data_IF_844481251962
#
_entry.id   IF_844481251962
#
_cell.length_a   1.000
_cell.length_b   1.000
_cell.length_c   1.000
_cell.angle_alpha   90.00
_cell.angle_beta   90.00
_cell.angle_gamma   90.00
#
_symmetry.space_group_name_H-M   'P 1'
#
loop_
_entity.id
_entity.type
_entity.pdbx_description
1 polymer ?
#
# COMPACT_ATOMS: atom_id res chain seq x y z
N UNK A 1 -9.69 13.82 -1.81
CA UNK A 1 -10.48 15.16 -2.91
C UNK A 1 -11.43 14.99 -1.74
N UNK A 2 -11.97 14.80 -0.82
CA UNK A 2 -13.56 15.51 -0.43
C UNK A 2 -12.88 15.95 0.70
N UNK A 3 -11.72 15.86 1.45
CA UNK A 3 -11.09 16.52 2.68
C UNK A 3 -10.40 17.71 2.36
N UNK A 4 -10.70 18.28 0.93
CA UNK A 4 -9.87 19.57 0.78
C UNK A 4 -11.08 20.82 0.94
N UNK A 5 -12.64 20.48 1.55
CA UNK A 5 -13.77 21.26 1.57
C UNK A 5 -13.79 21.59 3.90
N UNK A 6 -12.78 21.39 4.15
CA UNK A 6 -12.63 21.18 5.47
C UNK A 6 -12.23 22.81 5.69
N UNK A 7 -11.42 23.47 5.30
CA UNK A 7 -10.63 24.72 5.43
C UNK A 7 -11.59 25.79 5.20
N UNK A 8 -12.60 25.63 4.01
CA UNK A 8 -13.28 26.95 3.79
C UNK A 8 -15.14 26.57 4.63
N UNK A 9 -14.62 27.26 5.93
CA UNK A 9 -15.86 27.37 6.78
C UNK A 9 -16.57 29.06 6.33
N UNK A 10 -17.43 28.40 5.19
CA UNK A 10 -18.64 29.29 5.03
C UNK A 10 -19.35 28.38 3.49
N UNK A 11 -20.94 28.15 3.97
CA UNK A 11 -21.72 28.01 2.72
C UNK A 11 -21.91 26.47 2.72
N UNK A 12 -22.40 26.27 4.08
CA UNK A 12 -22.86 24.82 4.18
C UNK A 12 -24.96 24.34 4.34
N UNK A 13 -25.48 25.29 3.43
CA UNK A 13 -26.89 25.92 3.56
C UNK A 13 -27.65 25.15 2.56
N UNK A 14 -26.92 24.89 0.98
CA UNK A 14 -28.06 24.75 0.41
C UNK A 14 -27.90 23.30 -0.27
N UNK A 15 -27.86 22.50 0.03
CA UNK A 15 -27.86 20.92 -0.74
C UNK A 15 -29.16 20.27 0.19
N UNK A 16 -30.28 20.30 -0.14
CA UNK A 16 -31.73 19.43 -0.06
C UNK A 16 -31.15 17.53 -0.07
N UNK A 17 -29.86 17.62 0.61
CA UNK A 17 -29.82 15.56 0.95
C UNK A 17 -30.38 15.51 1.86
N UNK A 18 -31.26 14.45 1.68
CA UNK A 18 -32.16 13.58 2.69
C UNK A 18 -31.11 12.91 3.73
N UNK A 19 -31.79 13.08 4.52
CA UNK A 19 -31.30 13.05 6.15
C UNK A 19 -30.65 11.55 6.39
N UNK A 20 -31.13 10.09 5.48
CA UNK A 20 -30.98 9.09 5.48
C UNK A 20 -28.79 9.02 4.88
N UNK A 21 -29.09 9.94 3.36
CA UNK A 21 -27.64 9.91 2.93
C UNK A 21 -27.32 10.80 3.84
N UNK A 22 -26.79 11.38 4.39
CA UNK A 22 -26.15 12.59 5.08
C UNK A 22 -25.75 11.16 6.34
N UNK A 23 -26.36 11.02 7.00
CA UNK A 23 -26.09 9.88 8.02
C UNK A 23 -25.38 8.58 7.70
N UNK A 24 -25.68 8.22 6.39
CA UNK A 24 -24.93 6.95 6.04
C UNK A 24 -23.63 7.84 4.86
N UNK A 25 -23.49 8.95 4.72
CA UNK A 25 -21.96 9.33 4.84
C UNK A 25 -21.29 9.71 6.05
N UNK A 26 -22.42 10.25 7.04
CA UNK A 26 -21.43 10.26 8.09
C UNK A 26 -20.77 9.06 8.52
N UNK A 27 -21.30 7.80 8.77
CA UNK A 27 -21.14 6.63 9.10
C UNK A 27 -19.60 6.18 8.35
N UNK A 28 -19.88 6.15 6.93
CA UNK A 28 -18.92 5.46 5.88
C UNK A 28 -17.67 6.34 6.04
N UNK A 29 -17.94 7.52 5.97
CA UNK A 29 -16.64 8.27 5.51
C UNK A 29 -16.24 9.00 6.74
N UNK A 30 -16.71 9.23 7.72
CA UNK A 30 -16.63 9.98 8.80
C UNK A 30 -16.58 9.19 10.31
N UNK A 31 -15.31 8.53 10.35
CA UNK A 31 -15.36 7.37 11.74
C UNK A 31 -15.18 7.80 12.99
N UNK A 32 -15.79 9.42 13.14
CA UNK A 32 -16.49 9.90 14.64
C UNK A 32 -17.04 9.54 15.74
N UNK A 33 -18.12 8.57 15.21
CA UNK A 33 -19.20 7.93 15.68
C UNK A 33 -18.63 6.63 16.07
N UNK A 34 -19.52 6.33 16.91
CA UNK A 34 -19.10 4.74 17.62
C UNK A 34 -19.83 3.98 16.71
N UNK A 35 -20.97 4.12 15.91
CA UNK A 35 -20.92 3.35 14.63
C UNK A 35 -20.27 3.08 13.10
N UNK A 36 -19.46 4.47 12.59
CA UNK A 36 -18.45 4.41 11.72
C UNK A 36 -17.61 3.80 12.40
N UNK A 37 -16.90 3.76 13.44
CA UNK A 37 -15.42 3.02 13.83
C UNK A 37 -16.20 1.38 14.32
N UNK A 38 -17.39 0.93 14.56
CA UNK A 38 -18.11 -0.39 14.28
C UNK A 38 -18.09 -0.47 12.90
N UNK A 39 -18.56 0.07 11.89
CA UNK A 39 -18.49 0.17 10.90
C UNK A 39 -17.40 -0.75 9.47
N UNK A 40 -16.34 0.36 10.30
CA UNK A 40 -15.02 -0.13 10.20
C UNK A 40 -14.03 -1.54 10.60
N UNK A 41 -14.34 -1.85 11.54
CA UNK A 41 -14.12 -2.87 12.11
C UNK A 41 -14.74 -3.98 11.80
N UNK A 42 -16.15 -3.85 11.50
CA UNK A 42 -16.88 -5.40 10.84
C UNK A 42 -16.51 -5.36 9.34
N UNK A 43 -16.06 -4.24 8.39
CA UNK A 43 -15.45 -3.89 7.38
C UNK A 43 -14.46 -4.67 7.04
N UNK A 44 -13.45 -4.56 8.35
CA UNK A 44 -12.06 -4.98 8.60
C UNK A 44 -11.86 -6.63 8.92
N UNK A 45 -12.89 -7.16 9.64
CA UNK A 45 -13.07 -8.49 10.13
C UNK A 45 -13.50 -9.26 8.92
N UNK A 46 -14.37 -8.65 7.64
CA UNK A 46 -14.76 -9.22 6.79
C UNK A 46 -14.17 -9.33 5.47
N UNK A 47 -12.77 -8.20 5.50
CA UNK A 47 -11.93 -8.13 4.78
C UNK A 47 -10.90 -9.50 5.23
N UNK A 48 -10.20 -9.46 6.22
CA UNK A 48 -9.35 -10.27 6.63
C UNK A 48 -9.74 -12.28 6.41
N UNK A 49 -11.44 -12.01 6.79
CA UNK A 49 -12.44 -13.08 6.92
C UNK A 49 -12.06 -13.99 5.67
N UNK A 50 -12.29 -13.17 4.30
CA UNK A 50 -12.21 -13.02 3.48
C UNK A 50 -10.90 -13.60 2.21
N UNK A 51 -10.17 -13.03 2.91
CA UNK A 51 -8.52 -13.52 2.80
C UNK A 51 -8.41 -14.81 2.92
N UNK A 52 -8.80 -14.91 4.46
CA UNK A 52 -8.13 -16.55 4.86
C UNK A 52 -9.33 -17.72 4.31
N UNK A 53 -10.12 -17.24 3.50
CA UNK A 53 -10.96 -18.04 2.77
C UNK A 53 -10.62 -18.44 1.43
N UNK A 54 -10.14 -17.09 1.01
CA UNK A 54 -8.98 -17.30 -0.59
C UNK A 54 -7.70 -17.77 -0.02
N UNK A 55 -7.20 -18.01 0.88
CA UNK A 55 -6.00 -19.04 1.40
C UNK A 55 -6.11 -20.73 1.63
N UNK A 56 -7.30 -20.75 2.30
CA UNK A 56 -7.92 -22.01 2.35
C UNK A 56 -8.57 -22.80 1.03
N UNK A 57 -8.78 -22.19 0.40
CA UNK A 57 -9.65 -22.44 -1.19
C UNK A 57 -7.89 -23.10 -2.10
N UNK A 58 -6.78 -22.28 -1.65
CA UNK A 58 -5.46 -22.74 -2.43
C UNK A 58 -4.78 -24.13 -2.02
N UNK A 59 -5.60 -24.76 -0.68
CA UNK A 59 -4.97 -25.31 0.20
C UNK A 59 -5.14 -27.16 -0.25
N UNK A 60 -4.23 -27.79 -0.52
CA UNK A 60 -4.82 -29.40 -1.40
C UNK A 60 -5.29 -29.83 0.09
N UNK A 61 -6.57 -30.40 -0.64
CA UNK A 61 -7.48 -31.27 0.27
C UNK A 61 -8.23 -30.73 0.94
N UNK A 62 -8.20 -29.20 1.20
CA UNK A 62 -9.29 -28.28 1.64
C UNK A 62 -10.53 -28.31 0.70
N UNK A 63 -9.66 -27.01 0.19
CA UNK A 63 -10.51 -26.22 -1.12
C UNK A 63 -10.24 -26.69 -2.38
N UNK A 64 -8.78 -27.03 -2.80
CA UNK A 64 -7.87 -27.46 -4.18
C UNK A 64 -7.99 -29.31 -4.11
N UNK A 65 -8.75 -29.72 -5.31
CA UNK A 65 -8.60 -31.21 -5.45
C UNK A 65 -7.24 -32.13 -5.32
N UNK A 66 -7.01 -33.10 -4.05
CA UNK A 66 -5.84 -33.71 -4.27
C UNK A 66 -5.66 -34.22 -5.62
N UNK A 67 -4.91 -34.34 -6.03
CA UNK A 67 -4.37 -35.37 -7.41
C UNK A 67 -5.68 -36.07 -7.78
N UNK A 68 -6.12 -35.75 -9.00
CA UNK A 68 -7.94 -36.00 -9.99
C UNK A 68 -8.61 -36.42 -9.04
N UNK A 69 -9.36 -36.41 -7.68
CA UNK A 69 -9.88 -37.15 -7.11
C UNK A 69 -11.17 -36.23 -6.68
N UNK A 70 -11.05 -35.01 -7.37
CA UNK A 70 -12.52 -34.64 -7.10
C UNK A 70 -11.60 -33.22 -6.44
N UNK A 71 -13.33 -32.72 -6.17
CA UNK A 71 -13.06 -30.93 -5.46
C UNK A 71 -12.86 -31.21 -3.72
N UNK A 72 -11.61 -30.41 -3.13
CA UNK A 72 -11.53 -30.69 -2.04
C UNK A 72 -12.95 -30.87 -0.76
N UNK A 73 -12.55 -30.94 0.49
CA UNK A 73 -13.55 -31.59 0.94
C UNK A 73 -14.56 -30.30 1.30
N UNK A 74 -14.35 -29.24 1.54
CA UNK A 74 -14.97 -28.15 1.84
C UNK A 74 -14.85 -26.99 1.04
N UNK A 75 -14.29 -27.58 -0.63
CA UNK A 75 -14.94 -26.88 -1.93
C UNK A 75 -16.12 -25.88 -2.21
N UNK A 76 -17.10 -26.49 -1.70
CA UNK A 76 -18.26 -25.93 -1.55
C UNK A 76 -18.91 -25.05 -0.80
N UNK A 77 -18.28 -25.49 0.62
CA UNK A 77 -18.49 -24.25 1.50
C UNK A 77 -17.57 -23.32 1.27
N UNK A 78 -16.50 -23.23 0.98
CA UNK A 78 -15.45 -22.02 0.59
C UNK A 78 -16.15 -21.16 -0.57
N UNK A 79 -16.19 -21.68 -1.86
CA UNK A 79 -17.31 -21.12 -2.86
C UNK A 79 -18.49 -20.39 -2.18
N UNK A 80 -18.97 -20.93 -1.27
CA UNK A 80 -20.29 -20.35 -0.66
C UNK A 80 -20.14 -18.89 -0.16
N UNK A 81 -19.23 -19.17 0.84
CA UNK A 81 -18.79 -17.85 1.82
C UNK A 81 -17.51 -17.06 0.76
N UNK A 82 -17.50 -17.31 -0.19
CA UNK A 82 -16.47 -16.41 -1.16
C UNK A 82 -18.04 -15.44 -2.22
N UNK A 83 -19.00 -16.58 -2.21
CA UNK A 83 -19.47 -15.43 -2.95
C UNK A 83 -20.20 -14.05 -2.11
N UNK A 84 -20.26 -15.13 -0.75
CA UNK A 84 -21.40 -13.55 0.26
C UNK A 84 -20.42 -12.84 0.16
N UNK A 85 -19.13 -12.83 0.55
CA UNK A 85 -18.18 -12.18 0.42
C UNK A 85 -18.41 -10.98 -0.69
N UNK A 86 -18.36 -11.25 -1.47
CA UNK A 86 -18.29 -11.00 -2.91
C UNK A 86 -19.63 -9.61 -3.15
N UNK A 87 -20.77 -10.50 -2.49
CA UNK A 87 -22.17 -10.04 -2.41
C UNK A 87 -21.71 -8.82 -1.74
N UNK A 88 -21.53 -8.91 -0.08
CA UNK A 88 -21.33 -8.25 0.46
C UNK A 88 -20.57 -6.74 0.33
N UNK A 89 -19.24 -7.18 -0.21
CA UNK A 89 -18.69 -5.76 -0.86
C UNK A 89 -19.39 -5.05 -2.30
N UNK A 90 -20.03 -5.92 -2.75
CA UNK A 90 -20.24 -4.98 -3.90
C UNK A 90 -21.64 -4.38 -3.65
N UNK A 91 -22.37 -4.71 -2.09
CA UNK A 91 -23.43 -3.70 -1.48
C UNK A 91 -22.36 -2.50 -0.96
N UNK A 92 -21.41 -2.66 0.04
CA UNK A 92 -20.65 -1.74 0.31
C UNK A 92 -20.16 -0.69 -1.20
N UNK A 93 -20.17 -1.35 -2.08
CA UNK A 93 -19.67 -0.26 -3.39
C UNK A 93 -20.66 0.72 -3.93
N UNK A 94 -22.14 -0.38 -3.89
CA UNK A 94 -23.16 0.87 -4.40
C UNK A 94 -23.46 1.29 -2.98
N UNK A 95 -23.28 1.23 -1.44
CA UNK A 95 -23.65 2.59 -1.06
C UNK A 95 -22.65 3.33 -0.77
N UNK A 96 -21.42 3.01 -1.07
CA UNK A 96 -20.47 3.88 -1.30
C UNK A 96 -20.65 5.42 -2.04
N UNK A 97 -21.24 4.75 -3.30
CA UNK A 97 -21.63 5.65 -4.61
C UNK A 97 -22.60 6.33 -4.72
N UNK A 98 -23.85 5.42 -3.94
CA UNK A 98 -24.71 6.48 -3.34
C UNK A 98 -24.22 7.58 -2.46
N UNK A 99 -23.64 7.57 -1.59
CA UNK A 99 -23.59 8.56 -0.44
C UNK A 99 -22.48 9.63 -1.63
N UNK A 100 -21.54 9.54 -2.26
CA UNK A 100 -20.90 10.44 -3.11
C UNK A 100 -21.47 11.53 -4.10
N UNK A 101 -21.52 12.96 -4.39
CA UNK A 101 -22.50 13.68 -4.91
C UNK A 101 -22.37 13.70 -6.34
N UNK A 102 -20.27 12.71 -7.28
CA UNK A 102 -20.34 12.52 -8.10
C UNK A 102 -19.77 11.20 -8.45
N UNK A 103 -20.68 10.19 -8.38
CA UNK A 103 -20.22 8.54 -7.96
C UNK A 103 -19.35 8.19 -9.58
N UNK A 104 -19.88 9.05 -11.07
CA UNK A 104 -18.99 8.61 -12.31
C UNK A 104 -17.03 9.16 -11.73
N UNK A 105 -17.02 10.29 -11.04
CA UNK A 105 -15.72 10.59 -10.57
C UNK A 105 -15.24 9.70 -9.12
N UNK A 106 -15.86 9.06 -8.50
CA UNK A 106 -15.65 8.29 -7.45
C UNK A 106 -15.14 6.93 -8.06
N UNK A 107 -15.87 6.77 -9.34
CA UNK A 107 -16.01 5.14 -9.81
C UNK A 107 -14.22 5.00 -10.83
N UNK A 108 -13.81 6.37 -11.25
CA UNK A 108 -12.36 6.51 -11.59
C UNK A 108 -11.12 7.25 -11.27
N UNK A 109 -11.67 7.22 -9.40
CA UNK A 109 -10.75 8.04 -8.33
C UNK A 109 -9.91 6.29 -8.18
N UNK A 110 -8.31 6.55 -8.03
CA UNK A 110 -7.96 5.62 -7.55
C UNK A 110 -8.38 4.75 -6.58
N UNK A 111 -8.69 5.11 -5.48
CA UNK A 111 -9.67 4.36 -4.50
C UNK A 111 -10.78 3.82 -5.29
N UNK A 112 -11.78 4.26 -5.96
CA UNK A 112 -12.72 3.87 -6.52
C UNK A 112 -12.15 2.39 -7.53
N UNK A 113 -11.52 2.84 -8.08
CA UNK A 113 -11.02 1.47 -8.90
C UNK A 113 -10.15 0.22 -8.00
N UNK A 114 -9.81 0.36 -6.65
CA UNK A 114 -9.53 -0.47 -5.87
C UNK A 114 -10.72 -1.15 -5.33
N UNK A 115 -11.73 -0.28 -4.98
CA UNK A 115 -12.81 -0.86 -4.38
C UNK A 115 -13.49 -1.93 -5.78
N UNK A 116 -13.89 -1.50 -6.78
CA UNK A 116 -14.11 -1.98 -8.04
C UNK A 116 -13.19 -3.41 -8.31
N UNK A 117 -12.10 -3.07 -8.03
CA UNK A 117 -11.09 -4.26 -8.30
C UNK A 117 -11.25 -5.64 -7.15
N UNK A 118 -12.08 -5.26 -6.10
CA UNK A 118 -12.14 -6.42 -4.65
C UNK A 118 -13.29 -7.43 -5.06
N UNK A 119 -14.27 -7.03 -5.86
CA UNK A 119 -15.27 -8.17 -6.60
C UNK A 119 -15.61 -7.71 -7.81
N UNK A 120 -15.20 -7.21 -8.76
CA UNK A 120 -14.97 -7.35 -10.40
C UNK A 120 -14.58 -8.62 -10.92
N UNK A 121 -14.04 -8.98 -10.54
CA UNK A 121 -12.99 -10.26 -10.66
C UNK A 121 -13.75 -11.37 -10.68
N UNK A 122 -14.58 -11.84 -9.62
CA UNK A 122 -15.85 -12.74 -9.41
C UNK A 122 -16.52 -13.01 -10.47
N UNK A 123 -17.32 -11.85 -10.95
CA UNK A 123 -18.18 -11.35 -11.65
C UNK A 123 -18.04 -11.95 -13.31
N UNK A 124 -16.68 -11.48 -13.50
CA UNK A 124 -15.67 -11.77 -14.55
C UNK A 124 -15.28 -13.30 -14.71
N UNK A 125 -14.92 -13.96 -14.09
CA UNK A 125 -15.04 -15.20 -14.03
C UNK A 125 -16.26 -16.16 -14.03
N UNK A 126 -17.54 -15.91 -13.37
CA UNK A 126 -18.37 -16.23 -13.44
C UNK A 126 -19.29 -16.31 -15.04
N UNK A 127 -19.54 -14.76 -15.48
CA UNK A 127 -20.15 -13.91 -16.37
C UNK A 127 -19.07 -14.79 -17.69
N UNK A 128 -18.11 -14.47 -17.95
CA UNK A 128 -16.47 -15.08 -18.74
C UNK A 128 -16.48 -17.06 -18.96
N UNK A 129 -16.81 -17.55 -17.70
CA UNK A 129 -16.17 -18.44 -17.58
C UNK A 129 -16.48 -19.55 -18.09
N UNK A 130 -17.81 -19.41 -18.75
CA UNK A 130 -18.39 -20.54 -19.76
C UNK A 130 -18.50 -20.76 -21.01
N UNK A 131 -17.48 -19.80 -21.59
CA UNK A 131 -17.70 -19.70 -22.78
C UNK A 131 -16.71 -19.85 -24.13
N UNK A 132 -15.43 -19.48 -23.20
CA UNK A 132 -13.86 -19.38 -23.47
C UNK A 132 -13.18 -20.71 -23.60
N UNK A 133 -12.53 -21.01 -24.15
CA UNK A 133 -11.71 -22.18 -24.69
C UNK A 133 -10.52 -22.42 -23.36
N UNK A 134 -9.70 -23.52 -22.95
CA UNK A 134 -9.31 -23.97 -22.22
C UNK A 134 -8.01 -23.30 -21.83
N UNK A 135 -7.39 -22.13 -22.97
CA UNK A 135 -5.88 -21.34 -22.73
C UNK A 135 -6.40 -20.09 -22.12
N UNK A 136 -7.28 -19.35 -22.27
CA UNK A 136 -7.38 -18.56 -21.77
C UNK A 136 -8.17 -18.17 -19.55
N UNK A 137 -8.24 -19.82 -19.23
CA UNK A 137 -8.72 -19.91 -18.31
C UNK A 137 -7.52 -19.78 -17.18
N UNK A 138 -6.09 -19.63 -18.08
CA UNK A 138 -5.26 -19.74 -17.16
C UNK A 138 -5.16 -18.21 -16.37
N UNK A 139 -5.54 -17.17 -17.10
CA UNK A 139 -5.87 -15.33 -17.06
C UNK A 139 -6.87 -14.87 -16.28
N UNK A 140 -8.04 -15.53 -16.57
CA UNK A 140 -8.76 -15.41 -16.20
C UNK A 140 -9.04 -16.12 -14.87
N UNK A 141 -8.40 -16.99 -13.83
CA UNK A 141 -8.01 -17.64 -12.90
C UNK A 141 -7.10 -16.50 -12.71
N UNK A 142 -5.99 -15.92 -12.75
CA UNK A 142 -5.24 -15.06 -11.90
C UNK A 142 -5.79 -13.40 -11.67
N UNK A 143 -6.83 -13.65 -12.13
CA UNK A 143 -7.48 -12.06 -11.82
C UNK A 143 -8.58 -12.45 -10.94
N UNK A 144 -8.78 -13.68 -9.86
CA UNK A 144 -8.95 -13.87 -8.91
C UNK A 144 -8.35 -13.19 -7.42
N UNK A 145 -6.56 -13.02 -7.81
CA UNK A 145 -5.41 -12.50 -6.89
C UNK A 145 -5.84 -11.09 -6.87
N UNK A 146 -6.69 -10.59 -8.13
CA UNK A 146 -7.16 -9.46 -7.60
C UNK A 146 -7.92 -9.17 -6.08
N UNK A 147 -8.55 -9.98 -6.11
CA UNK A 147 -9.47 -9.95 -4.27
C UNK A 147 -8.54 -9.44 -3.25
N UNK A 148 -7.30 -9.84 -3.62
CA UNK A 148 -6.33 -8.99 -2.06
C UNK A 148 -6.15 -7.73 -2.11
N UNK A 149 -6.82 -7.02 -3.16
CA UNK A 149 -7.12 -5.42 -3.04
C UNK A 149 -7.90 -4.96 -1.92
N UNK A 150 -8.88 -5.85 -1.36
CA UNK A 150 -9.46 -5.77 -0.69
C UNK A 150 -9.19 -4.95 1.14
N UNK A 151 -8.21 -5.40 1.00
CA UNK A 151 -6.93 -5.11 2.13
C UNK A 151 -7.26 -3.26 2.33
N UNK A 152 -6.70 -2.81 0.42
CA UNK A 152 -6.77 -1.29 1.03
C UNK A 152 -8.32 -0.46 1.07
N UNK A 153 -9.52 -1.17 1.43
CA UNK A 153 -10.71 -0.76 1.73
C UNK A 153 -10.82 -0.06 2.93
N UNK A 154 -9.99 -0.15 3.32
CA UNK A 154 -10.22 0.61 4.89
C UNK A 154 -9.83 2.08 4.89
N UNK A 155 -10.76 2.89 5.71
CA UNK A 155 -11.25 4.66 5.45
C UNK A 155 -9.81 4.80 6.20
N UNK A 156 -9.06 4.60 7.52
CA UNK A 156 -8.61 5.22 7.89
C UNK A 156 -7.11 4.70 7.24
N UNK A 157 -6.70 3.52 6.29
CA UNK A 157 -5.65 3.40 6.24
C UNK A 157 -5.48 4.45 4.45
N UNK A 158 -6.73 4.75 4.11
CA UNK A 158 -6.99 5.79 2.96
C UNK A 158 -6.19 7.04 3.29
N UNK A 159 -6.40 7.30 4.80
CA UNK A 159 -6.09 8.37 5.10
C UNK A 159 -4.42 8.67 5.57
N UNK A 160 -4.24 7.60 6.05
CA UNK A 160 -2.49 7.64 6.33
C UNK A 160 -1.94 7.38 4.61
N UNK A 161 -2.15 6.63 3.89
CA UNK A 161 -1.83 6.72 3.02
C UNK A 161 -1.84 7.57 1.87
N UNK A 162 -2.37 8.08 1.86
CA UNK A 162 -2.42 9.35 1.61
C UNK A 162 -1.14 10.27 2.16
N UNK A 163 -1.12 10.56 3.59
CA UNK A 163 -0.19 11.60 4.06
C UNK A 163 0.75 10.84 3.70
N UNK A 164 1.44 9.88 3.84
CA UNK A 164 2.50 8.79 2.91
C UNK A 164 2.75 8.86 1.79
N UNK A 165 1.87 8.54 1.07
CA UNK A 165 2.14 9.07 -0.27
C UNK A 165 2.50 10.70 -0.87
N UNK A 166 2.11 11.92 -0.20
CA UNK A 166 2.43 12.27 -0.20
C UNK A 166 4.00 13.34 0.09
N UNK A 167 4.08 12.63 1.50
CA UNK A 167 5.40 12.67 2.16
C UNK A 167 6.85 11.88 1.14
N UNK A 168 6.19 10.88 0.59
CA UNK A 168 7.05 10.30 -0.07
C UNK A 168 7.17 11.00 -2.06
N UNK A 169 6.19 11.43 -2.50
CA UNK A 169 6.40 12.01 -3.61
C UNK A 169 6.89 13.83 -3.33
N UNK A 170 7.16 14.45 -2.35
CA UNK A 170 7.95 15.43 -1.97
C UNK A 170 9.53 15.36 -2.10
N UNK A 171 9.39 13.59 -1.56
CA UNK A 171 11.02 12.95 -1.73
C UNK A 171 11.11 12.44 -2.83
N UNK A 172 10.61 12.43 -3.72
CA UNK A 172 10.52 11.47 -5.11
C UNK A 172 12.01 12.04 -5.83
N UNK A 173 12.86 12.93 -5.67
CA UNK A 173 13.90 13.47 -6.57
C UNK A 173 15.23 12.61 -5.34
N UNK A 174 14.93 12.66 -4.34
CA UNK A 174 16.05 11.91 -3.35
C UNK A 174 15.97 10.60 -3.35
N UNK A 175 14.83 9.97 -3.48
CA UNK A 175 14.51 8.44 -3.50
C UNK A 175 15.05 8.31 -5.37
N UNK A 176 14.57 8.83 -5.97
CA UNK A 176 15.11 8.55 -7.75
C UNK A 176 16.28 8.23 -7.47
N UNK A 177 17.16 9.47 -7.04
CA UNK A 177 19.00 9.48 -6.95
C UNK A 177 19.27 8.49 -5.96
N UNK A 178 18.71 7.77 -4.93
CA UNK A 178 19.21 7.02 -4.56
C UNK A 178 18.74 5.40 -4.77
N UNK A 179 17.55 4.92 -5.39
CA UNK A 179 17.25 4.29 -6.34
C UNK A 179 18.48 3.75 -7.37
N UNK A 180 18.57 5.12 -8.12
CA UNK A 180 19.45 5.08 -9.52
C UNK A 180 21.07 4.37 -8.64
N UNK A 181 21.79 4.80 -7.89
CA UNK A 181 22.73 4.44 -7.13
C UNK A 181 22.87 2.78 -6.49
N UNK A 182 21.56 2.89 -5.92
CA UNK A 182 21.68 1.19 -5.51
C UNK A 182 21.92 0.35 -7.00
N UNK A 183 21.06 0.43 -7.75
CA UNK A 183 20.75 -0.05 -9.05
C UNK A 183 22.00 -0.01 -10.05
N UNK A 184 22.91 1.14 -10.12
CA UNK A 184 24.12 0.87 -10.56
C UNK A 184 25.51 0.08 -9.44
N UNK A 185 24.53 -0.11 -8.08
CA UNK A 185 26.01 -0.83 -7.21
C UNK A 185 26.00 -2.38 -7.42
N UNK A 186 24.50 -2.28 -7.71
CA UNK A 186 24.00 -4.02 -7.52
C UNK A 186 24.25 -4.45 -8.68
N UNK A 187 24.32 -3.43 -10.13
CA UNK A 187 24.70 -4.46 -11.56
C UNK A 187 26.10 -4.39 -11.50
N UNK A 188 27.37 -3.38 -10.90
CA UNK A 188 28.58 -3.41 -10.52
C UNK A 188 29.21 -4.46 -10.19
N UNK A 189 28.44 -4.77 -8.99
CA UNK A 189 28.96 -5.70 -7.83
C UNK A 189 28.57 -7.29 -8.48
N UNK A 190 26.81 -7.30 -9.08
CA UNK A 190 26.66 -8.77 -9.84
C UNK A 190 27.56 -9.05 -10.71
N UNK A 191 28.14 -8.52 -11.89
CA UNK A 191 28.65 -8.27 -12.97
C UNK A 191 30.12 -8.88 -12.40
N UNK A 192 30.48 -8.05 -11.33
CA UNK A 192 32.08 -8.14 -10.73
C UNK A 192 32.20 -9.83 -10.31
N UNK A 193 31.38 -10.02 -9.28
CA UNK A 193 30.99 -11.35 -9.08
C UNK A 193 30.85 -12.39 -10.16
N UNK A 194 30.32 -12.42 -11.13
CA UNK A 194 30.38 -13.18 -12.48
C UNK A 194 31.73 -13.25 -12.89
N UNK A 195 32.33 -11.99 -13.29
CA UNK A 195 33.69 -12.21 -13.52
C UNK A 195 34.48 -13.38 -12.47
N UNK A 196 34.60 -12.61 -11.10
CA UNK A 196 35.52 -13.54 -10.61
C UNK A 196 35.07 -14.36 -10.24
N UNK A 197 33.63 -15.39 -10.49
CA UNK A 197 33.49 -16.56 -9.76
C UNK A 197 33.40 -17.40 -11.31
N UNK A 198 33.23 -16.96 -12.09
CA UNK A 198 33.29 -17.74 -14.12
C UNK A 198 34.40 -18.85 -14.45
N UNK A 199 34.34 -19.40 -15.09
CA UNK A 199 35.38 -20.86 -15.18
C UNK A 199 35.84 -21.85 -14.12
N UNK A 200 35.38 -21.90 -12.71
CA UNK A 200 35.44 -22.80 -11.97
C UNK A 200 34.48 -23.95 -11.72
N UNK A 201 34.79 -24.95 -11.74
CA UNK A 201 33.75 -26.12 -11.78
C UNK A 201 32.74 -26.08 -10.47
N UNK A 202 32.85 -25.29 -9.64
CA UNK A 202 31.83 -25.14 -8.36
C UNK A 202 31.16 -23.82 -8.76
N UNK A 203 31.19 -23.31 -9.17
CA UNK A 203 30.96 -21.63 -9.35
C UNK A 203 29.12 -22.34 -9.93
N UNK A 204 28.20 -21.28 -9.31
CA UNK A 204 27.02 -21.39 -8.98
C UNK A 204 26.36 -20.34 -10.08
N UNK A 205 27.28 -19.31 -10.20
CA UNK A 205 27.21 -18.18 -11.52
C UNK A 205 27.13 -18.34 -12.90
N UNK A 206 26.11 -18.61 -12.99
CA UNK A 206 25.95 -19.35 -14.55
C UNK A 206 25.93 -17.95 -15.49
N UNK A 207 25.66 -16.94 -15.33
CA UNK A 207 24.88 -15.55 -15.82
C UNK A 207 25.26 -14.78 -15.27
N UNK A 208 25.31 -13.01 -15.78
CA UNK A 208 25.29 -11.91 -15.09
C UNK A 208 24.17 -11.52 -14.30
N UNK A 209 22.63 -12.23 -14.96
CA UNK A 209 21.72 -11.90 -13.83
C UNK A 209 21.89 -12.82 -12.62
N UNK A 210 22.45 -13.49 -12.79
CA UNK A 210 22.49 -14.56 -11.22
C UNK A 210 23.55 -13.61 -10.18
N UNK A 211 24.30 -13.20 -11.35
CA UNK A 211 25.08 -12.38 -9.95
C UNK A 211 24.54 -11.08 -9.87
N UNK A 212 23.74 -10.70 -10.46
CA UNK A 212 22.82 -9.43 -11.00
C UNK A 212 22.03 -9.37 -9.39
N UNK A 213 21.13 -10.77 -9.52
CA UNK A 213 20.33 -11.52 -8.36
C UNK A 213 20.58 -11.75 -6.85
N UNK A 214 21.88 -12.30 -6.89
CA UNK A 214 23.25 -12.49 -5.79
C UNK A 214 23.08 -11.11 -5.12
N UNK A 215 23.46 -10.13 -6.04
CA UNK A 215 24.16 -8.75 -4.89
C UNK A 215 22.33 -8.05 -4.48
N UNK A 216 21.34 -8.48 -5.41
CA UNK A 216 20.15 -7.95 -4.86
C UNK A 216 19.96 -8.91 -3.36
N UNK A 217 20.09 -9.99 -3.58
CA UNK A 217 19.36 -10.69 -2.29
C UNK A 217 20.72 -10.32 -1.35
N UNK A 218 21.76 -10.53 -1.39
CA UNK A 218 23.00 -9.89 -0.13
C UNK A 218 22.83 -8.57 0.42
N UNK A 219 22.21 -7.63 -0.53
CA UNK A 219 22.23 -6.07 -0.26
C UNK A 219 21.55 -5.99 0.44
N UNK A 220 20.00 -6.50 0.29
CA UNK A 220 18.73 -6.42 0.74
C UNK A 220 18.74 -7.16 2.39
N UNK A 221 19.57 -8.09 2.49
CA UNK A 221 20.00 -9.01 3.81
C UNK A 221 18.95 -10.15 3.42
N UNK A 222 18.50 -10.51 2.63
CA UNK A 222 17.38 -11.80 2.47
C UNK A 222 18.49 -12.87 2.70
N UNK A 223 19.40 -13.06 1.84
CA UNK A 223 20.58 -13.92 2.09
C UNK A 223 19.80 -15.94 1.59
N UNK A 224 19.24 -15.81 0.40
CA UNK A 224 18.76 -17.42 0.23
C UNK A 224 19.93 -18.29 0.64
N UNK A 225 20.75 -18.19 0.03
CA UNK A 225 22.27 -18.83 0.13
C UNK A 225 21.93 -20.15 -0.91
N UNK A 226 21.50 -20.08 -1.84
CA UNK A 226 21.53 -20.64 -3.02
C UNK A 226 22.16 -20.30 -3.80
N UNK A 227 22.68 -18.96 -4.05
CA UNK A 227 24.12 -19.02 -4.93
C UNK A 227 25.09 -18.00 -3.70
N UNK A 228 26.11 -18.62 -3.73
CA UNK A 228 27.14 -17.70 -2.91
C UNK A 228 29.03 -18.30 -3.33
N UNK A 229 29.47 -17.17 -3.34
CA UNK A 229 30.77 -17.27 -3.77
C UNK A 229 31.79 -18.19 -3.07
N UNK A 230 32.39 -18.63 -4.00
CA UNK A 230 33.63 -19.82 -3.74
C UNK A 230 34.57 -18.91 -3.08
N UNK A 231 35.21 -17.81 -3.72
CA UNK A 231 36.14 -17.71 -4.38
C UNK A 231 36.26 -16.61 -2.70
N UNK A 232 38.01 -16.08 -2.41
CA UNK A 232 38.48 -15.85 -1.29
C UNK A 232 38.09 -13.94 -2.17
N UNK A 233 38.29 -13.58 -3.01
CA UNK A 233 38.15 -12.44 -4.14
C UNK A 233 36.62 -12.19 -4.19
N UNK A 234 35.35 -13.19 -3.88
CA UNK A 234 34.23 -13.28 -4.02
C UNK A 234 33.65 -12.80 -2.84
N UNK A 235 34.55 -13.75 -1.80
CA UNK A 235 33.99 -12.99 -0.32
C UNK A 235 34.44 -12.29 0.25
N UNK A 236 35.38 -12.04 0.03
CA UNK A 236 36.04 -10.10 -0.27
C UNK A 236 34.48 -9.00 -0.66
N UNK A 237 34.65 -9.25 -1.82
CA UNK A 237 33.54 -8.49 -2.69
C UNK A 237 32.15 -8.17 -1.68
N UNK A 238 31.76 -9.64 -1.41
CA UNK A 238 30.53 -9.44 -0.75
C UNK A 238 30.56 -9.29 0.92
N UNK A 239 31.57 -9.27 1.14
CA UNK A 239 31.64 -8.45 2.68
C UNK A 239 31.88 -6.74 2.76
N UNK A 240 31.94 -6.26 1.36
CA UNK A 240 32.15 -4.87 1.25
C UNK A 240 30.97 -4.54 0.91
N UNK A 241 29.98 -5.52 -0.23
CA UNK A 241 28.95 -5.36 -0.47
C UNK A 241 27.70 -5.05 0.75
N UNK A 242 28.04 -6.21 1.86
CA UNK A 242 26.91 -6.35 2.91
C UNK A 242 27.24 -5.19 3.70
N UNK A 243 28.57 -4.37 3.58
CA UNK A 243 28.23 -3.36 4.80
C UNK A 243 27.86 -2.53 3.92
N UNK A 244 28.27 -1.96 3.22
CA UNK A 244 27.56 -0.65 2.24
C UNK A 244 26.01 -0.86 1.94
N UNK A 245 25.52 -2.12 1.99
CA UNK A 245 24.01 -2.31 1.59
C UNK A 245 23.08 -2.00 2.88
N UNK A 246 23.84 -2.35 4.15
CA UNK A 246 23.27 -2.08 5.19
C UNK A 246 23.40 -0.69 6.00
N UNK A 247 24.32 0.16 5.44
CA UNK A 247 24.53 1.57 5.47
C UNK A 247 23.25 2.04 4.05
N UNK A 248 22.99 1.42 3.20
CA UNK A 248 22.00 2.14 2.31
C UNK A 248 20.50 1.87 2.81
N UNK A 249 20.02 1.01 3.85
CA UNK A 249 18.87 0.77 4.27
C UNK A 249 18.11 2.20 5.09
N UNK A 250 19.45 2.47 5.83
CA UNK A 250 19.31 3.59 6.70
C UNK A 250 18.45 5.07 5.91
N UNK A 251 19.17 5.59 4.58
CA UNK A 251 18.84 6.36 3.99
C UNK A 251 17.54 6.83 3.24
N UNK A 252 17.00 5.87 3.07
CA UNK A 252 15.21 6.04 2.47
C UNK A 252 14.66 6.47 3.94
N UNK A 253 14.78 5.55 5.11
CA UNK A 253 14.02 5.72 6.24
C UNK A 253 14.16 7.48 7.07
N UNK A 254 15.35 7.70 6.39
CA UNK A 254 15.82 9.12 6.93
C UNK A 254 14.93 9.99 6.30
N UNK A 255 15.20 10.16 4.92
CA UNK A 255 14.45 11.51 3.99
C UNK A 255 12.69 11.34 4.61
N UNK A 256 12.12 9.90 4.51
CA UNK A 256 10.98 10.01 4.71
C UNK A 256 10.57 10.64 5.71
N UNK A 257 10.79 10.10 7.12
CA UNK A 257 11.02 10.33 8.46
C UNK A 257 11.08 12.22 8.68
N UNK A 258 12.32 12.34 7.98
CA UNK A 258 12.43 14.36 7.79
C UNK A 258 11.25 15.08 7.30
N UNK A 259 11.00 14.60 6.35
CA UNK A 259 9.75 15.44 5.87
C UNK A 259 8.39 14.88 6.08
N UNK A 260 7.99 13.77 6.88
CA UNK A 260 7.12 13.89 7.93
C UNK A 260 6.98 14.77 9.43
N UNK A 261 8.06 15.00 9.85
CA UNK A 261 8.44 15.91 10.88
C UNK A 261 8.57 17.33 10.34
N UNK A 262 9.35 17.65 9.30
CA UNK A 262 9.25 18.69 9.07
C UNK A 262 7.84 19.62 8.61
N UNK A 263 6.85 18.45 7.82
CA UNK A 263 5.62 19.34 8.24
C UNK A 263 4.46 19.33 9.33
N UNK A 264 4.77 18.15 10.17
CA UNK A 264 4.20 18.66 11.64
C UNK A 264 4.65 19.93 11.87
N UNK A 265 5.85 19.85 11.55
CA UNK A 265 6.14 21.94 12.18
C UNK A 265 5.99 23.00 11.56
N UNK A 266 5.56 22.81 10.24
CA UNK A 266 5.24 23.65 9.54
C UNK A 266 3.51 24.42 9.71
N UNK A 267 3.04 23.05 9.92
CA UNK A 267 1.32 23.26 10.39
C UNK A 267 1.23 23.73 12.02
N UNK A 268 2.63 23.26 12.63
CA UNK A 268 2.23 24.23 14.25
C UNK A 268 2.63 25.47 14.02
N UNK A 269 2.82 26.57 12.86
CA UNK A 269 3.61 27.45 13.78
C UNK A 269 2.58 28.62 12.96
N UNK A 270 2.20 29.55 13.74
CA UNK A 270 1.10 30.77 13.89
C UNK A 270 1.70 31.48 12.70
N UNK A 271 0.64 32.58 11.67
CA UNK A 271 1.06 33.28 10.98
C UNK A 271 0.39 34.44 11.71
N UNK A 272 0.22 34.33 13.43
CA UNK A 272 0.57 35.61 14.13
C UNK A 272 1.67 36.74 14.25
N UNK A 273 1.55 37.76 14.35
CA UNK A 273 3.00 38.51 14.18
C UNK A 273 2.79 38.82 15.96
N UNK A 274 4.17 38.99 16.39
CA UNK A 274 3.67 39.91 17.91
C UNK A 274 3.45 41.78 17.77
N UNK A 275 2.79 41.98 18.53
CA UNK A 275 2.47 43.45 18.85
C UNK A 275 3.38 43.86 19.05
N UNK A 276 4.02 43.79 19.72
CA UNK A 276 5.16 44.89 20.08
C UNK A 276 6.53 44.75 19.37
N UNK A 277 7.08 43.70 18.77
CA UNK A 277 8.23 43.33 17.65
C UNK A 277 7.57 43.03 16.30
N UNK A 278 6.85 42.87 15.89
CA UNK A 278 6.03 42.57 14.47
C UNK A 278 6.59 40.87 14.20
N UNK A 279 7.21 40.19 14.99
CA UNK A 279 8.33 38.86 14.43
C UNK A 279 7.15 37.95 14.26
N UNK A 280 7.03 37.21 12.89
CA UNK A 280 5.85 36.51 12.99
C UNK A 280 6.55 34.74 13.05
N UNK A 281 6.03 33.60 12.85
CA UNK A 281 6.46 32.51 12.88
C UNK A 281 6.62 31.96 14.29
N UNK A 282 5.81 32.45 15.83
CA UNK A 282 5.20 31.62 16.70
C UNK A 282 4.70 30.62 16.38
N UNK A 283 4.64 29.68 17.65
CA UNK A 283 4.02 28.30 17.69
C UNK A 283 2.70 28.92 17.79
N UNK A 284 1.41 27.56 17.68
CA UNK A 284 0.16 27.99 17.67
C UNK A 284 -0.32 28.26 18.44
N UNK A 285 0.30 27.41 19.75
CA UNK A 285 -0.14 27.82 20.93
C UNK A 285 0.42 28.99 21.68
N UNK A 286 1.87 29.82 21.09
CA UNK A 286 2.55 30.42 22.06
C UNK A 286 1.38 31.29 22.61
N UNK A 287 2.18 31.49 24.37
CA UNK A 287 1.73 32.66 24.63
C UNK A 287 2.50 33.97 25.01
N UNK A 288 3.72 33.84 24.80
CA UNK A 288 4.68 34.97 24.48
C UNK A 288 5.35 34.91 23.28
N UNK A 289 5.94 36.05 23.08
CA UNK A 289 6.93 35.89 21.87
C UNK A 289 7.98 35.23 21.97
N UNK A 290 8.68 34.74 21.39
CA UNK A 290 9.65 34.15 21.68
C UNK A 290 11.38 34.84 21.20
N UNK A 291 10.87 36.18 20.82
CA UNK A 291 12.00 37.25 20.68
C UNK A 291 12.45 38.32 21.52
N UNK A 292 11.30 38.68 22.00
CA UNK A 292 10.55 39.88 23.19
C UNK A 292 10.29 39.29 24.32
N UNK A 293 9.53 38.27 24.43
CA UNK A 293 8.61 38.16 25.98
C UNK A 293 7.43 38.74 26.24
N UNK A 294 7.12 39.16 25.07
CA UNK A 294 5.49 40.09 24.86
C UNK A 294 4.64 38.99 25.27
N UNK A 295 3.69 39.40 26.06
CA UNK A 295 2.32 37.97 25.60
C UNK A 295 1.61 38.62 23.86
N UNK A 296 1.07 37.45 23.62
CA UNK A 296 0.68 37.38 22.72
C UNK A 296 -0.97 37.29 23.08
N UNK A 297 -1.65 37.94 22.31
CA UNK A 297 -2.85 37.61 23.02
C UNK A 297 -3.43 37.27 21.12
#
# INVERSE_FOLDING_TARGET
>A
MCIRDRSRGGDNKDLKVGPVRRRLHEIIFEADDFAGALFDVMLLLAIVASIVVICLDTVPGVGRADNAEGPGRYHGALRTLSWAFTIFFSIEYALRMYCVRRPLKYAFSFWGIIDLMSFLPDYLVYGFGGGLERGSFAVIRSLRLLRVFRIFKLGWFQHEAEELGDAVWRSRAKITVFITVVLILVTVSGTLMYEIETGRSTSQFESIPDGICWAIVTMTTVGYGDIVPTTVEGKILSAVLILIGYSLIIVPTGFVSAEIIGHKKKMTTSTRSCPSCITEGHDADAVYCKHCGEPME
#
